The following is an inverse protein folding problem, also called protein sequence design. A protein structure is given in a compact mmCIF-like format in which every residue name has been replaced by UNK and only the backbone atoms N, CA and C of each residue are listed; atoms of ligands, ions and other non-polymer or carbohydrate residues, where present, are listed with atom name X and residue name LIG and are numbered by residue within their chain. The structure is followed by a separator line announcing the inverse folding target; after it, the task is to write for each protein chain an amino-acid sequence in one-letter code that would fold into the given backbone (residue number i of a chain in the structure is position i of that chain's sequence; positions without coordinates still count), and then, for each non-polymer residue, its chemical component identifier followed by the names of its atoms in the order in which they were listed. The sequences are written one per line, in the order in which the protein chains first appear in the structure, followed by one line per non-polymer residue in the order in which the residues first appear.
data_IF_273221168544
#
_entry.id   IF_273221168544
#
_cell.length_a   1.000
_cell.length_b   1.000
_cell.length_c   1.000
_cell.angle_alpha   90.00
_cell.angle_beta   90.00
_cell.angle_gamma   90.00
#
_symmetry.space_group_name_H-M   'P 1'
#
loop_
_entity.id
_entity.type
_entity.pdbx_description
1 polymer ?
#
# COMPACT_ATOMS: atom_id res chain seq x y z
N UNK A 1 1.59 10.20 10.40
CA UNK A 1 0.57 9.55 9.43
C UNK A 1 0.15 8.54 9.37
N UNK A 2 -1.73 8.71 8.82
CA UNK A 2 -2.41 7.58 9.76
C UNK A 2 -2.04 6.60 8.51
N UNK A 3 -2.76 5.74 9.08
CA UNK A 3 -3.04 4.30 8.13
C UNK A 3 -4.64 4.08 8.27
N UNK A 4 -5.16 3.63 7.11
CA UNK A 4 -6.33 3.44 6.99
C UNK A 4 -7.11 2.03 6.56
N UNK A 5 -8.14 1.44 7.26
CA UNK A 5 -8.95 0.75 7.01
C UNK A 5 -9.56 1.32 5.41
N UNK A 6 -9.98 -0.16 4.51
CA UNK A 6 -11.05 0.07 3.09
C UNK A 6 -12.15 0.82 3.82
N UNK A 7 -12.84 1.21 4.85
CA UNK A 7 -13.80 1.65 5.49
C UNK A 7 -13.93 3.27 5.79
N UNK A 8 -11.96 3.06 6.38
CA UNK A 8 -12.18 4.88 6.72
C UNK A 8 -11.82 5.56 5.38
N UNK A 9 -10.80 4.88 4.63
CA UNK A 9 -10.92 5.01 3.14
C UNK A 9 -12.02 5.63 2.38
N UNK A 10 -13.27 5.19 2.48
CA UNK A 10 -14.34 5.05 1.62
C UNK A 10 -14.86 6.23 2.66
N UNK A 11 -14.77 6.48 3.79
CA UNK A 11 -15.78 7.69 5.23
C UNK A 11 -14.85 8.64 4.34
N UNK A 12 -13.24 8.88 4.16
CA UNK A 12 -12.71 10.06 3.83
C UNK A 12 -12.89 10.73 2.70
N UNK A 13 -12.93 9.65 1.21
CA UNK A 13 -13.34 10.27 0.39
C UNK A 13 -14.91 10.86 0.40
N UNK A 14 -15.58 10.06 1.23
CA UNK A 14 -17.28 10.52 1.07
C UNK A 14 -17.30 12.10 1.80
N UNK A 15 -16.39 12.25 2.91
CA UNK A 15 -16.36 13.39 3.30
C UNK A 15 -15.87 14.40 2.41
N UNK A 16 -14.78 14.29 1.91
CA UNK A 16 -14.26 15.44 0.87
C UNK A 16 -15.19 15.61 -0.20
N UNK A 17 -16.16 14.67 -0.74
CA UNK A 17 -16.98 14.92 -1.74
C UNK A 17 -18.18 16.07 -0.79
N UNK A 18 -19.06 15.36 -0.04
CA UNK A 18 -19.82 15.78 0.57
C UNK A 18 -19.80 17.17 1.47
N UNK A 19 -18.76 17.12 2.52
CA UNK A 19 -18.57 18.49 3.15
C UNK A 19 -17.83 19.82 2.28
N UNK A 20 -16.84 18.93 1.45
CA UNK A 20 -15.63 20.43 0.98
C UNK A 20 -16.33 20.22 -0.37
N UNK A 21 -17.20 19.53 -1.09
CA UNK A 21 -17.40 19.82 -2.61
C UNK A 21 -16.31 19.03 -3.47
N UNK A 22 -15.38 18.56 -3.39
CA UNK A 22 -14.53 18.11 -4.19
C UNK A 22 -15.00 16.91 -4.55
N UNK A 23 -15.12 17.13 -6.38
CA UNK A 23 -15.93 15.71 -6.76
C UNK A 23 -14.89 14.87 -7.09
N UNK A 24 -14.91 13.37 -7.03
CA UNK A 24 -14.44 12.22 -7.09
C UNK A 24 -13.63 12.37 -8.42
N UNK A 25 -14.14 12.93 -9.36
CA UNK A 25 -12.61 13.08 -10.57
C UNK A 25 -11.78 13.79 -10.52
N UNK A 26 -11.04 15.08 -9.23
CA UNK A 26 -10.48 15.61 -9.10
C UNK A 26 -9.72 14.76 -7.91
N UNK A 27 -9.84 14.33 -7.38
CA UNK A 27 -9.00 13.19 -6.59
C UNK A 27 -8.65 12.60 -7.16
N UNK A 28 -9.25 11.47 -8.85
CA UNK A 28 -8.81 10.31 -9.35
C UNK A 28 -7.76 11.22 -10.48
N UNK A 29 -7.63 12.30 -10.86
CA UNK A 29 -6.74 13.43 -11.43
C UNK A 29 -5.62 13.31 -10.99
N UNK A 30 -6.29 13.57 -9.03
CA UNK A 30 -4.84 14.43 -8.71
C UNK A 30 -4.01 12.77 -8.55
N UNK A 31 -4.59 11.62 -7.93
CA UNK A 31 -4.46 10.56 -7.63
C UNK A 31 -3.21 10.00 -9.38
N UNK A 32 -3.38 10.15 -10.14
CA UNK A 32 -3.10 9.44 -11.55
C UNK A 32 -1.87 10.65 -11.78
N UNK A 33 -2.14 11.69 -11.54
CA UNK A 33 -1.07 12.74 -12.40
C UNK A 33 -0.26 12.22 -11.69
N UNK A 34 0.04 12.53 -9.99
CA UNK A 34 0.82 12.45 -9.06
C UNK A 34 1.66 11.09 -8.91
N UNK A 35 0.59 10.23 -9.20
CA UNK A 35 1.35 8.96 -9.83
C UNK A 35 2.50 8.88 -11.00
N UNK A 36 2.11 9.28 -12.02
CA UNK A 36 2.79 9.64 -13.41
C UNK A 36 3.84 10.30 -12.93
N UNK A 37 3.75 11.43 -12.32
CA UNK A 37 5.62 12.00 -11.82
C UNK A 37 6.19 11.40 -10.78
N UNK A 38 5.90 10.56 -10.14
CA UNK A 38 6.20 9.71 -9.06
C UNK A 38 6.88 8.40 -10.53
N UNK A 39 6.38 7.85 -11.07
CA UNK A 39 6.92 6.47 -12.26
C UNK A 39 7.90 7.09 -12.87
N UNK A 40 7.82 8.53 -13.54
CA UNK A 40 8.65 9.18 -14.19
C UNK A 40 9.85 9.37 -13.86
N UNK A 41 10.13 10.27 -12.26
CA UNK A 41 11.07 10.63 -11.72
C UNK A 41 12.18 9.37 -11.12
N UNK A 42 11.30 8.34 -10.45
CA UNK A 42 11.53 7.28 -9.32
C UNK A 42 12.01 6.11 -10.23
N UNK A 43 11.41 5.52 -11.15
CA UNK A 43 11.13 4.45 -12.26
C UNK A 43 11.69 4.44 -13.48
N UNK A 44 11.33 5.77 -13.99
CA UNK A 44 11.87 5.11 -15.41
C UNK A 44 13.17 6.15 -16.21
N UNK A 45 14.14 6.34 -15.38
CA UNK A 45 15.51 6.33 -15.76
C UNK A 45 16.30 5.64 -16.90
N UNK A 46 16.23 6.22 -17.62
CA UNK A 46 16.74 5.64 -19.06
C UNK A 46 15.13 4.38 -19.71
N UNK A 47 14.22 4.68 -19.44
CA UNK A 47 13.33 3.57 -19.86
C UNK A 47 12.08 4.37 -20.46
N UNK A 48 11.81 3.98 -21.62
CA UNK A 48 10.68 4.66 -22.53
C UNK A 48 9.48 3.66 -23.01
N UNK A 49 9.31 2.66 -22.22
CA UNK A 49 8.20 1.96 -23.03
C UNK A 49 7.27 1.44 -21.64
N UNK A 50 6.18 1.81 -21.32
CA UNK A 50 5.11 1.18 -20.16
C UNK A 50 4.33 0.46 -20.94
N UNK A 51 3.23 -0.74 -20.06
CA UNK A 51 2.24 -1.21 -20.05
C UNK A 51 1.25 -1.03 -18.94
N UNK A 52 0.27 -0.79 -18.78
CA UNK A 52 -0.70 -0.23 -18.26
C UNK A 52 -1.87 -0.88 -18.42
N UNK A 53 -1.89 -2.14 -16.91
CA UNK A 53 -2.93 -2.98 -17.11
C UNK A 53 -4.10 -2.70 -15.97
N UNK A 54 -5.03 -2.02 -16.25
CA UNK A 54 -6.42 -1.04 -16.01
C UNK A 54 -7.56 -2.36 -15.62
N UNK A 55 -7.90 -2.52 -14.70
CA UNK A 55 -9.12 -2.96 -14.32
C UNK A 55 -10.61 -1.40 -14.97
N UNK A 56 -11.34 -2.77 -14.66
CA UNK A 56 -13.10 -1.83 -14.91
C UNK A 56 -13.45 -0.49 -13.65
N UNK A 57 -12.73 -0.88 -12.66
CA UNK A 57 -12.97 -0.15 -11.60
C UNK A 57 -12.46 1.21 -11.48
N UNK A 58 -12.44 1.74 -10.30
CA UNK A 58 -11.79 3.27 -9.93
C UNK A 58 -10.20 3.39 -9.70
N UNK A 59 -10.03 1.93 -9.63
CA UNK A 59 -8.76 1.83 -9.65
C UNK A 59 -7.77 1.95 -11.13
N UNK A 60 -8.54 1.09 -11.87
CA UNK A 60 -8.33 1.23 -13.50
C UNK A 60 -8.15 2.42 -14.22
N UNK A 61 -9.09 3.26 -13.55
CA UNK A 61 -9.39 4.56 -13.81
C UNK A 61 -8.21 5.78 -13.30
N UNK A 62 -7.81 5.40 -12.16
CA UNK A 62 -6.50 5.82 -12.02
C UNK A 62 -5.49 5.47 -12.93
N UNK A 63 -5.28 4.33 -13.40
CA UNK A 63 -4.44 3.75 -14.18
C UNK A 63 -4.48 4.51 -15.36
N UNK A 64 -5.44 4.02 -15.94
CA UNK A 64 -5.95 5.56 -16.98
C UNK A 64 -5.86 6.50 -16.98
N UNK A 65 -5.89 7.62 -15.96
CA UNK A 65 -5.23 8.77 -16.10
C UNK A 65 -3.41 8.84 -15.77
N UNK A 66 -2.84 7.81 -14.94
CA UNK A 66 -1.30 7.60 -15.00
C UNK A 66 -1.53 7.44 -16.47
N UNK A 67 -1.46 6.53 -17.54
CA UNK A 67 -1.05 6.23 -18.98
C UNK A 67 -2.00 7.57 -19.82
N UNK A 68 -2.20 8.57 -19.43
CA UNK A 68 -2.89 9.77 -19.95
C UNK A 68 -1.55 10.25 -19.77
N UNK A 69 -1.39 10.44 -19.00
CA UNK A 69 -0.15 11.33 -18.53
C UNK A 69 1.78 11.17 -19.23
N UNK A 70 1.65 9.73 -18.90
CA UNK A 70 2.89 9.33 -19.52
C UNK A 70 3.11 9.56 -20.92
N UNK A 71 1.57 9.11 -21.74
CA UNK A 71 1.92 9.75 -23.14
C UNK A 71 1.54 11.08 -23.29
N UNK A 72 1.14 11.93 -22.64
CA UNK A 72 1.03 12.94 -23.24
C UNK A 72 2.98 14.01 -22.89
N UNK A 73 3.53 12.71 -21.75
CA UNK A 73 4.91 13.07 -21.37
C UNK A 73 5.94 12.53 -23.08
N UNK A 74 5.53 11.90 -23.99
CA UNK A 74 6.48 11.04 -24.65
C UNK A 74 6.80 9.78 -24.75
N UNK A 75 6.47 9.04 -23.83
CA UNK A 75 6.82 7.93 -23.04
C UNK A 75 5.54 7.01 -24.38
N UNK A 76 6.24 5.73 -24.65
CA UNK A 76 5.51 4.77 -25.31
C UNK A 76 4.36 4.13 -24.46
N UNK A 77 3.14 4.28 -24.26
CA UNK A 77 2.43 3.79 -23.69
C UNK A 77 1.36 2.76 -24.19
N UNK A 78 0.84 1.77 -23.79
CA UNK A 78 -0.11 0.62 -24.34
C UNK A 78 -0.84 0.67 -23.25
N UNK A 79 -1.86 0.93 -23.01
CA UNK A 79 -3.04 0.44 -21.64
C UNK A 79 -4.01 -0.71 -22.07
N UNK A 80 -3.89 -1.58 -21.61
CA UNK A 80 -4.62 -3.25 -21.59
C UNK A 80 -6.07 -2.78 -20.78
N UNK A 81 -6.79 -2.64 -20.86
CA UNK A 81 -8.61 -3.35 -20.31
C UNK A 81 -8.77 -4.35 -20.28
N UNK A 82 -8.44 -4.97 -18.68
CA UNK A 82 -8.79 -6.18 -18.22
C UNK A 82 -10.36 -6.40 -17.72
N UNK A 83 -11.07 -6.47 -18.34
CA UNK A 83 -12.94 -7.22 -17.97
C UNK A 83 -13.87 -7.05 -19.01
N UNK A 84 -15.02 -6.50 -18.43
CA UNK A 84 -15.81 -6.48 -19.94
C UNK A 84 -16.17 -5.08 -19.51
N UNK A 85 -16.13 -4.38 -20.80
CA UNK A 85 -16.29 -2.80 -20.91
C UNK A 85 -17.92 -2.54 -20.48
N UNK A 86 -18.87 -2.94 -20.25
CA UNK A 86 -20.19 -2.79 -19.62
C UNK A 86 -19.74 -2.83 -17.95
N UNK A 87 -18.99 -2.63 -17.54
CA UNK A 87 -18.93 -2.79 -16.36
C UNK A 87 -18.14 -1.73 -15.57
N UNK A 88 -17.08 -0.71 -16.55
CA UNK A 88 -16.51 0.51 -16.47
C UNK A 88 -17.42 1.13 -14.92
N UNK A 89 -16.82 1.67 -13.83
CA UNK A 89 -17.22 2.69 -12.84
C UNK A 89 -17.04 3.65 -14.19
N UNK A 90 -17.94 4.62 -13.36
CA UNK A 90 -18.45 6.17 -14.15
C UNK A 90 -17.14 6.73 -14.59
N UNK A 91 -16.13 6.73 -13.09
CA UNK A 91 -14.93 7.90 -13.46
C UNK A 91 -14.02 6.89 -14.48
N UNK A 92 -13.64 5.30 -14.58
CA UNK A 92 -12.77 5.01 -15.15
C UNK A 92 -13.63 5.02 -16.77
N UNK A 93 -14.78 4.99 -16.87
CA UNK A 93 -15.11 5.14 -18.51
C UNK A 93 -15.05 6.61 -18.97
N UNK A 94 -14.56 7.62 -18.53
CA UNK A 94 -14.81 8.65 -18.82
C UNK A 94 -13.04 8.82 -19.00
N UNK A 95 -12.35 8.20 -18.04
CA UNK A 95 -10.64 8.40 -18.60
C UNK A 95 -10.67 7.17 -19.68
N UNK A 96 -10.91 6.26 -19.94
CA UNK A 96 -11.27 5.70 -20.45
C UNK A 96 -11.14 6.16 -22.31
N UNK A 97 -12.71 6.95 -22.57
CA UNK A 97 -13.00 7.84 -23.29
C UNK A 97 -12.12 8.70 -23.73
N UNK A 98 -11.28 9.24 -22.56
CA UNK A 98 -10.70 10.74 -23.36
C UNK A 98 -9.21 9.88 -23.56
N UNK A 99 -8.80 8.70 -22.94
CA UNK A 99 -7.41 7.68 -24.10
C UNK A 99 -7.90 7.31 -25.60
N UNK A 100 -8.82 6.77 -25.99
CA UNK A 100 -9.66 6.83 -27.25
C UNK A 100 -9.10 8.01 -28.13
N UNK A 101 -9.91 9.28 -27.67
CA UNK A 101 -9.77 10.39 -28.18
C UNK A 101 -8.74 10.66 -28.62
N UNK A 102 -7.31 10.06 -27.82
CA UNK A 102 -6.27 10.71 -27.50
C UNK A 102 -5.31 9.63 -28.56
N UNK A 103 -5.75 8.55 -28.88
CA UNK A 103 -5.43 7.77 -29.91
C UNK A 103 -4.13 7.38 -29.45
N UNK A 104 -4.29 6.96 -27.78
CA UNK A 104 -3.31 6.17 -26.79
C UNK A 104 -3.78 4.12 -27.41
N UNK A 105 -2.83 3.78 -27.48
CA UNK A 105 -2.81 2.19 -27.70
C UNK A 105 -3.75 1.60 -26.60
N UNK A 106 -5.13 1.19 -26.94
CA UNK A 106 -5.77 0.29 -26.38
C UNK A 106 -5.73 -1.32 -26.23
N UNK A 107 -5.60 -2.05 -26.06
CA UNK A 107 -6.26 -3.53 -25.89
C UNK A 107 -6.92 -3.94 -24.85
N UNK A 108 -7.84 -4.69 -25.19
CA UNK A 108 -8.53 -5.93 -24.41
C UNK A 108 -8.55 -7.08 -24.10
N UNK A 109 -8.58 -7.32 -22.74
CA UNK A 109 -8.27 -8.47 -22.14
C UNK A 109 -9.99 -8.82 -21.59
N UNK A 110 -10.73 -9.92 -22.04
CA UNK A 110 -12.18 -10.12 -21.52
C UNK A 110 -11.96 -11.66 -21.42
N UNK A 111 -11.66 -12.39 -21.81
CA UNK A 111 -11.09 -13.82 -22.29
C UNK A 111 -10.08 -14.36 -21.46
N UNK A 112 -9.88 -15.69 -21.63
CA UNK A 112 -8.42 -16.21 -21.59
C UNK A 112 -7.60 -16.17 -22.84
N UNK A 113 -8.66 -16.48 -24.40
CA UNK A 113 -8.42 -16.25 -25.67
C UNK A 113 -7.48 -14.94 -25.93
N UNK A 114 -8.26 -13.78 -25.21
CA UNK A 114 -7.56 -12.53 -25.43
C UNK A 114 -6.55 -12.27 -25.02
N UNK A 115 -6.38 -12.87 -23.51
CA UNK A 115 -4.73 -12.92 -22.72
C UNK A 115 -3.86 -13.83 -23.62
N UNK A 116 -4.31 -14.77 -24.30
CA UNK A 116 -2.95 -16.06 -24.46
C UNK A 116 -2.17 -15.15 -25.97
N UNK A 117 -2.94 -14.23 -26.68
CA UNK A 117 -2.99 -13.19 -28.04
C UNK A 117 -2.15 -12.48 -27.91
N UNK A 118 -1.71 -11.51 -26.49
CA UNK A 118 -1.03 -10.58 -26.17
C UNK A 118 0.03 -11.03 -25.24
N UNK A 119 0.10 -11.77 -24.30
CA UNK A 119 1.00 -12.14 -23.45
C UNK A 119 2.55 -12.21 -23.87
N UNK A 120 2.70 -12.21 -24.76
CA UNK A 120 4.25 -12.12 -25.67
C UNK A 120 4.55 -10.89 -26.03
N UNK A 121 3.66 -9.28 -25.70
CA UNK A 121 3.94 -8.23 -26.18
C UNK A 121 4.51 -7.67 -24.71
N UNK A 122 3.67 -8.33 -23.31
CA UNK A 122 4.32 -7.68 -21.70
C UNK A 122 5.78 -8.01 -22.28
N UNK A 123 6.97 -8.56 -22.64
CA UNK A 123 8.27 -8.86 -22.75
C UNK A 123 8.99 -7.33 -23.26
N UNK A 124 8.44 -6.79 -24.30
CA UNK A 124 8.69 -5.22 -25.08
C UNK A 124 8.63 -4.54 -24.34
N UNK A 125 8.21 -4.47 -23.27
CA UNK A 125 7.98 -3.34 -22.23
C UNK A 125 8.89 -3.00 -20.91
N UNK A 126 9.55 -1.89 -20.47
CA UNK A 126 10.30 -1.96 -19.47
C UNK A 126 9.77 -1.53 -18.23
N UNK A 127 8.56 -1.32 -18.51
CA UNK A 127 7.35 -0.95 -17.18
C UNK A 127 6.23 -1.40 -17.30
N UNK A 128 5.84 -2.44 -16.07
CA UNK A 128 3.90 -2.94 -15.97
C UNK A 128 3.60 -1.84 -14.97
N UNK A 129 2.80 -1.29 -15.44
CA UNK A 129 1.87 -0.77 -14.05
C UNK A 129 0.65 -1.03 -13.34
N UNK A 130 0.40 -1.97 -12.82
CA UNK A 130 -0.82 -2.90 -12.34
C UNK A 130 -1.75 -1.61 -11.61
N UNK A 131 -2.64 -1.67 -12.38
CA UNK A 131 -4.00 -0.54 -12.28
C UNK A 131 -5.29 -1.64 -11.85
N UNK A 132 -5.08 -3.20 -11.62
CA UNK A 132 -6.14 -4.29 -11.89
C UNK A 132 -7.27 -3.70 -11.14
N UNK A 133 -6.83 -4.45 -9.88
CA UNK A 133 -7.41 -3.80 -8.65
C UNK A 133 -7.00 -2.97 -7.49
N UNK A 134 -8.05 -2.45 -6.61
CA UNK A 134 -7.13 -1.58 -5.92
C UNK A 134 -8.39 -2.17 -4.62
N UNK A 135 -8.55 -1.68 -3.18
CA UNK A 135 -9.09 -1.97 -2.09
C UNK A 135 -10.17 -2.47 -2.31
N UNK A 136 -10.80 -2.23 -3.20
CA UNK A 136 -12.67 -3.08 -3.45
C UNK A 136 -12.29 -4.11 -3.71
N UNK A 137 -11.42 -5.41 -3.97
CA UNK A 137 -10.93 -6.89 -4.00
C UNK A 137 -12.19 -7.05 -2.88
N UNK A 138 -12.94 -8.75 -3.28
CA UNK A 138 -13.09 -9.43 -2.35
C UNK A 138 -12.75 -10.63 -2.32
N UNK A 139 -12.56 -11.74 -1.95
CA UNK A 139 -12.23 -13.01 -1.98
C UNK A 139 -10.87 -13.77 -2.99
N UNK A 140 -11.24 -14.72 -3.90
CA UNK A 140 -9.91 -15.01 -4.60
C UNK A 140 -10.38 -14.15 -6.11
N UNK A 141 -9.31 -13.94 -6.53
CA UNK A 141 -8.82 -13.61 -7.74
C UNK A 141 -9.23 -15.27 -8.97
N UNK A 142 -10.03 -14.69 -10.15
CA UNK A 142 -10.30 -16.24 -10.73
C UNK A 142 -10.42 -15.95 -12.42
N UNK A 143 -10.30 -17.08 -13.10
CA UNK A 143 -9.95 -17.35 -14.51
C UNK A 143 -8.94 -16.63 -14.73
N UNK A 144 -8.95 -15.94 -15.86
CA UNK A 144 -7.89 -15.33 -17.13
C UNK A 144 -6.94 -14.46 -15.99
N UNK A 145 -7.74 -13.39 -14.67
CA UNK A 145 -7.16 -12.11 -14.36
C UNK A 145 -6.52 -13.20 -13.27
N UNK A 146 -6.64 -14.22 -12.85
CA UNK A 146 -5.25 -15.06 -11.72
C UNK A 146 -4.34 -15.08 -12.52
N UNK A 147 -4.28 -15.31 -13.84
CA UNK A 147 -3.68 -16.12 -15.17
C UNK A 147 -2.38 -15.21 -15.06
N UNK A 148 -3.47 -13.31 -15.58
CA UNK A 148 -2.64 -12.72 -15.88
C UNK A 148 -1.64 -12.08 -15.05
N UNK A 149 -1.93 -12.27 -13.61
CA UNK A 149 -1.05 -11.97 -12.47
C UNK A 149 -0.10 -12.80 -12.46
N UNK A 150 -0.33 -13.93 -12.11
CA UNK A 150 1.01 -14.95 -12.47
C UNK A 150 1.98 -14.74 -13.80
N UNK A 151 1.18 -14.33 -14.50
CA UNK A 151 2.48 -13.87 -15.60
C UNK A 151 3.17 -13.11 -15.36
N UNK A 152 2.26 -11.69 -14.96
CA UNK A 152 3.18 -10.74 -14.93
C UNK A 152 4.42 -10.68 -13.71
N UNK A 153 3.61 -11.73 -12.83
CA UNK A 153 4.75 -11.89 -11.77
C UNK A 153 6.02 -12.50 -12.17
N UNK A 154 5.78 -13.60 -13.10
CA UNK A 154 7.25 -14.40 -13.85
C UNK A 154 7.93 -13.02 -14.74
N UNK A 155 7.81 -12.13 -15.40
CA UNK A 155 8.48 -10.64 -15.76
C UNK A 155 9.86 -10.84 -14.98
N UNK A 156 10.10 -10.24 -15.94
CA UNK A 156 11.92 -9.25 -15.26
C UNK A 156 11.46 -7.80 -15.25
N UNK A 157 10.97 -7.43 -15.90
CA UNK A 157 9.97 -5.67 -15.64
C UNK A 157 9.91 -5.43 -14.75
N UNK A 158 10.19 -3.68 -14.56
CA UNK A 158 9.72 -3.45 -13.03
C UNK A 158 8.51 -2.88 -13.09
N UNK A 159 7.67 -3.77 -11.75
CA UNK A 159 6.66 -3.97 -11.51
C UNK A 159 6.14 -2.66 -10.78
N UNK A 160 4.90 -2.00 -11.16
CA UNK A 160 4.72 -0.83 -10.24
C UNK A 160 3.20 -1.54 -9.99
N UNK A 161 2.94 -1.43 -8.45
CA UNK A 161 1.13 -1.24 -8.30
C UNK A 161 0.64 0.01 -7.64
N UNK A 162 -0.28 0.48 -8.56
CA UNK A 162 -1.26 1.48 -8.41
C UNK A 162 -2.21 1.21 -6.58
N UNK A 163 -2.42 2.47 -6.41
CA UNK A 163 -3.07 1.71 -5.04
C UNK A 163 -2.60 0.71 -3.59
N UNK A 164 -2.92 -0.32 -4.40
CA UNK A 164 -2.17 -1.75 -3.47
C UNK A 164 -2.05 -3.06 -4.98
N UNK A 165 -1.13 -3.72 -4.56
CA UNK A 165 -0.79 -4.90 -5.35
C UNK A 165 -1.89 -5.92 -5.30
N UNK A 166 -2.65 -5.69 -6.50
CA UNK A 166 -3.81 -6.62 -7.41
C UNK A 166 -3.45 -7.55 -7.16
N UNK A 167 -4.54 -8.83 -5.69
CA UNK A 167 -4.99 -9.55 -5.20
C UNK A 167 -4.72 -9.49 -3.32
N UNK A 168 -4.09 -8.50 -3.24
CA UNK A 168 -3.64 -8.34 -1.97
C UNK A 168 -4.90 -7.66 -1.06
N UNK A 169 -4.96 -7.91 0.05
CA UNK A 169 -6.05 -7.62 1.11
C UNK A 169 -5.56 -6.30 2.33
N UNK A 170 -6.27 -5.21 1.56
CA UNK A 170 -5.96 -3.68 1.86
C UNK A 170 -6.14 -3.85 3.61
N UNK A 171 -7.03 -4.64 4.32
CA UNK A 171 -6.90 -4.57 5.68
C UNK A 171 -6.14 -5.66 6.39
N UNK A 172 -6.22 -6.84 5.74
CA UNK A 172 -5.60 -8.04 6.16
C UNK A 172 -4.33 -8.39 6.34
N UNK A 173 -3.67 -7.73 5.05
CA UNK A 173 -2.32 -7.86 4.66
C UNK A 173 -2.37 -9.44 4.23
N UNK A 174 -3.66 -10.37 3.77
CA UNK A 174 -3.22 -11.65 3.51
C UNK A 174 -3.42 -11.59 1.84
N UNK A 175 -3.46 -12.88 1.28
CA UNK A 175 -3.32 -13.23 0.29
C UNK A 175 -4.61 -14.18 0.13
N UNK A 176 -5.68 -14.35 -0.69
CA UNK A 176 -6.68 -15.27 -0.86
C UNK A 176 -6.21 -16.10 -1.47
N UNK A 177 -4.94 -16.15 -2.99
CA UNK A 177 -4.60 -17.24 -4.01
C UNK A 177 -3.81 -16.38 -5.06
N UNK A 178 -3.84 -15.63 -4.92
CA UNK A 178 -2.75 -15.01 -6.21
C UNK A 178 -2.60 -13.52 -5.60
N UNK A 179 -1.80 -12.79 -5.89
CA UNK A 179 -1.06 -11.35 -5.39
C UNK A 179 -0.03 -10.87 -6.76
N UNK A 180 -0.02 -10.03 -6.95
CA UNK A 180 0.66 -9.12 -7.84
C UNK A 180 1.99 -9.03 -6.40
N UNK A 181 3.58 -9.29 -7.15
CA UNK A 181 4.63 -8.96 -6.65
C UNK A 181 4.98 -7.49 -7.25
N UNK A 182 4.70 -6.60 -6.29
CA UNK A 182 5.50 -5.37 -7.36
C UNK A 182 7.17 -5.08 -6.56
N UNK A 183 8.03 -4.16 -7.34
CA UNK A 183 8.89 -3.78 -7.26
C UNK A 183 8.73 -2.20 -6.18
N UNK A 184 7.12 -1.55 -6.75
CA UNK A 184 7.37 -0.27 -6.25
C UNK A 184 5.46 -0.76 -6.18
N UNK A 185 5.23 0.49 -5.23
CA UNK A 185 3.65 0.50 -4.44
C UNK A 185 3.33 1.85 -4.70
N UNK A 186 2.75 2.68 -5.37
CA UNK A 186 2.15 3.84 -5.04
C UNK A 186 0.75 3.73 -4.81
N UNK A 187 0.68 4.45 -3.66
CA UNK A 187 -0.82 4.33 -2.57
C UNK A 187 -1.44 5.28 -2.73
N UNK A 188 -2.52 6.13 -2.70
CA UNK A 188 -3.16 7.23 -2.23
C UNK A 188 -3.54 7.65 -1.06
N UNK A 189 -3.62 9.09 -1.01
CA UNK A 189 -3.89 9.67 0.33
C UNK A 189 -2.73 9.03 1.35
N UNK A 190 -3.29 7.58 1.76
CA UNK A 190 -2.71 7.12 2.89
C UNK A 190 -2.33 5.51 2.94
N UNK A 191 -1.87 5.31 3.52
CA UNK A 191 -1.16 4.02 3.36
C UNK A 191 -2.37 2.96 3.98
N UNK A 192 -2.74 1.57 3.64
CA UNK A 192 -3.77 0.65 4.08
C UNK A 192 -3.02 -0.01 5.19
N UNK A 193 -3.83 -0.81 5.81
CA UNK A 193 -3.09 -2.34 7.05
C UNK A 193 -2.59 -3.41 5.95
N UNK A 194 -2.97 -3.34 4.61
CA UNK A 194 -2.28 -4.54 3.81
C UNK A 194 -1.10 -4.05 3.73
N UNK A 195 -0.61 -2.90 3.63
CA UNK A 195 0.83 -2.22 2.83
C UNK A 195 1.78 -2.72 4.29
N UNK A 196 1.16 -2.72 5.46
CA UNK A 196 1.98 -2.89 6.93
C UNK A 196 2.09 -4.63 7.10
N UNK A 197 1.34 -5.12 7.09
CA UNK A 197 0.92 -6.56 7.44
C UNK A 197 1.27 -7.61 6.87
N UNK A 198 2.14 -8.72 8.04
CA UNK A 198 2.78 -9.68 6.22
C UNK A 198 1.54 -10.97 5.95
N UNK A 199 1.47 -11.32 5.21
CA UNK A 199 2.64 -11.43 3.69
C UNK A 199 2.76 -10.17 3.27
N UNK A 200 1.40 -9.18 3.15
CA UNK A 200 1.36 -8.32 2.16
C UNK A 200 2.21 -7.05 2.32
N UNK A 201 2.86 -7.13 3.18
CA UNK A 201 4.55 -6.29 3.54
C UNK A 201 5.50 -6.58 2.36
N UNK A 202 5.40 -7.77 2.32
CA UNK A 202 6.70 -8.14 1.18
C UNK A 202 6.28 -8.13 -0.02
N UNK A 203 4.91 -7.88 -0.37
CA UNK A 203 4.36 -7.85 -1.84
C UNK A 203 4.22 -6.20 -2.48
N UNK A 204 4.42 -5.31 -1.62
CA UNK A 204 4.63 -4.07 -1.97
C UNK A 204 5.60 -3.15 -2.85
N UNK A 205 6.98 -3.90 -2.38
CA UNK A 205 8.21 -3.28 -2.69
C UNK A 205 8.45 -1.77 -1.95
N UNK A 206 8.77 -0.93 -3.15
CA UNK A 206 9.14 0.08 -2.31
C UNK A 206 7.80 1.16 -2.24
N UNK A 207 7.57 2.11 -1.01
CA UNK A 207 6.23 2.50 -0.96
C UNK A 207 5.85 4.41 -1.46
N UNK A 208 5.21 4.56 -1.99
CA UNK A 208 5.38 6.06 -2.44
C UNK A 208 3.50 6.28 -1.70
N UNK A 209 3.92 7.49 -1.26
CA UNK A 209 2.39 7.95 -0.40
C UNK A 209 1.95 9.36 -1.38
N UNK A 210 0.94 9.39 -2.44
CA UNK A 210 0.44 10.50 -2.75
C UNK A 210 -0.94 11.08 -2.34
N UNK A 211 -0.35 12.51 -2.14
CA UNK A 211 -1.55 13.72 -1.82
C UNK A 211 -2.37 13.77 -2.85
N UNK A 212 -3.71 13.12 -2.62
CA UNK A 212 -4.85 13.31 -3.55
C UNK A 212 -5.96 14.77 -3.38
N UNK A 213 -5.04 15.37 -2.45
CA UNK A 213 -6.05 16.57 -2.13
C UNK A 213 -7.35 16.75 -1.27
N UNK A 214 -7.15 15.34 -0.69
CA UNK A 214 -8.34 15.26 0.74
C UNK A 214 -7.76 16.71 1.99
N UNK A 215 -9.01 17.57 2.66
CA UNK A 215 -8.20 18.65 3.08
C UNK A 215 -7.61 17.62 4.63
N UNK A 216 -7.20 18.48 5.16
CA UNK A 216 -6.93 17.89 6.68
C UNK A 216 -7.61 18.02 7.30
N UNK A 217 -8.46 18.63 7.50
CA UNK A 217 -10.03 19.21 8.48
C UNK A 217 -11.09 17.79 7.94
N UNK A 218 -11.25 16.95 6.92
CA UNK A 218 -11.72 15.70 7.02
C UNK A 218 -11.36 14.87 7.98
N UNK A 219 -10.30 14.89 8.78
CA UNK A 219 -9.41 13.78 9.63
C UNK A 219 -9.55 14.38 10.90
N UNK A 220 -10.16 15.73 11.23
CA UNK A 220 -10.52 16.14 12.67
C UNK A 220 -11.72 15.69 13.32
N UNK A 221 -12.51 15.42 12.30
CA UNK A 221 -13.98 14.92 13.35
C UNK A 221 -13.77 13.53 13.15
N UNK A 222 -13.26 12.48 13.08
CA UNK A 222 -12.99 11.23 13.05
C UNK A 222 -11.81 11.10 12.76
N UNK A 223 -10.33 10.67 13.12
CA UNK A 223 -9.40 10.48 13.50
C UNK A 223 -9.45 9.18 13.31
N UNK A 224 -8.61 8.74 12.89
CA UNK A 224 -8.32 7.52 12.33
C UNK A 224 -7.43 6.93 13.34
N UNK A 225 -7.71 4.90 13.53
CA UNK A 225 -7.78 4.24 14.24
C UNK A 225 -6.07 4.22 14.96
N UNK A 226 -5.56 4.44 13.61
CA UNK A 226 -3.58 4.31 13.52
C UNK A 226 -2.92 5.24 13.13
N UNK A 227 -1.94 5.27 13.43
CA UNK A 227 -1.02 6.18 12.92
C UNK A 227 0.36 5.84 13.26
N UNK A 228 1.50 6.51 12.19
CA UNK A 228 2.78 6.02 11.89
C UNK A 228 3.82 6.96 12.76
N UNK A 229 4.11 6.82 13.26
CA UNK A 229 4.58 8.35 13.96
C UNK A 229 6.69 7.98 13.58
N UNK A 230 6.79 9.20 13.08
CA UNK A 230 8.02 9.46 12.34
C UNK A 230 9.11 9.92 13.55
N UNK A 231 8.76 10.00 15.07
CA UNK A 231 9.72 10.51 15.87
C UNK A 231 9.40 10.11 17.14
N UNK A 232 9.17 9.18 17.64
CA UNK A 232 8.87 8.78 18.90
C UNK A 232 9.87 8.94 20.23
N UNK A 233 10.51 9.46 19.73
CA UNK A 233 11.96 9.95 20.98
C UNK A 233 11.42 11.28 22.29
N UNK A 234 10.56 12.14 21.34
CA UNK A 234 9.51 13.14 21.81
C UNK A 234 8.97 12.78 23.20
N UNK A 235 8.38 10.98 22.93
CA UNK A 235 7.29 10.57 24.25
C UNK A 235 8.43 10.54 25.27
N UNK A 236 9.49 10.08 24.96
CA UNK A 236 10.72 9.64 26.16
C UNK A 236 10.94 10.86 27.22
N UNK A 237 10.87 10.30 28.15
CA UNK A 237 10.87 12.01 29.18
C UNK A 237 12.09 12.15 29.16
N UNK A 238 12.88 13.34 29.33
CA UNK A 238 13.78 14.16 29.33
C UNK A 238 14.69 14.02 30.72
N UNK A 239 15.76 12.81 30.74
CA UNK A 239 16.38 12.72 32.01
C UNK A 239 17.09 14.57 32.99
N UNK A 240 16.62 14.90 34.12
CA UNK A 240 16.76 16.04 34.30
C UNK A 240 18.14 15.61 35.46
N UNK A 241 19.15 16.67 35.94
CA UNK A 241 20.36 15.62 36.61
C UNK A 241 19.78 15.74 38.34
N UNK A 242 18.70 16.65 38.61
CA UNK A 242 17.90 16.31 40.06
C UNK A 242 17.07 15.58 40.01
N UNK A 243 17.63 14.13 39.92
CA UNK A 243 16.41 13.17 39.58
C UNK A 243 16.86 11.13 40.44
N UNK A 244 15.90 10.91 40.87
CA UNK A 244 16.04 9.20 41.43
C UNK A 244 15.69 8.38 40.99
N UNK A 245 15.91 7.25 40.82
CA UNK A 245 15.21 6.04 40.47
C UNK A 245 13.81 5.99 40.45
N UNK A 246 13.33 6.56 41.22
CA UNK A 246 11.80 6.11 41.21
C UNK A 246 10.89 7.58 40.49
N UNK A 247 11.97 8.55 40.25
CA UNK A 247 11.10 9.22 39.34
C UNK A 247 10.88 8.71 37.86
N UNK A 248 11.52 7.58 37.17
CA UNK A 248 11.45 6.99 36.01
C UNK A 248 10.78 6.00 35.92
N UNK A 249 9.59 5.63 36.87
CA UNK A 249 8.72 4.35 37.10
C UNK A 249 9.52 3.13 37.80
N UNK A 250 8.53 2.07 38.13
CA UNK A 250 8.38 1.42 38.36
C UNK A 250 7.85 -0.20 37.47
N UNK A 251 8.43 -1.48 37.06
CA UNK A 251 8.36 -1.82 36.18
C UNK A 251 8.47 -3.69 36.88
N UNK A 252 7.18 -4.18 37.05
CA UNK A 252 7.05 -5.88 37.32
C UNK A 252 7.37 -6.50 36.09
N UNK A 253 7.92 -7.55 36.13
CA UNK A 253 7.90 -8.46 34.94
C UNK A 253 7.90 -9.79 35.30
N UNK A 254 6.72 -10.69 34.92
CA UNK A 254 6.55 -11.77 35.29
C UNK A 254 6.73 -12.58 34.11
N UNK A 255 8.28 -13.02 34.41
CA UNK A 255 8.65 -14.24 32.82
C UNK A 255 9.84 -15.25 33.75
N UNK A 256 10.05 -16.27 33.08
CA UNK A 256 10.91 -17.35 33.11
C UNK A 256 9.87 -19.04 33.38
N UNK A 257 10.71 -19.75 32.95
CA UNK A 257 10.19 -21.04 33.09
C UNK A 257 11.68 -22.34 32.93
N UNK A 258 11.79 -23.65 33.53
CA UNK A 258 12.68 -24.45 33.84
C UNK A 258 12.95 -23.91 32.02
N UNK A 259 14.34 -23.85 31.65
CA UNK A 259 15.06 -23.91 30.16
C UNK A 259 14.75 -22.68 29.57
N UNK A 260 13.73 -21.58 30.20
CA UNK A 260 13.79 -20.36 29.45
C UNK A 260 13.97 -19.37 30.49
N UNK A 261 15.60 -19.62 30.96
CA UNK A 261 15.24 -17.98 32.39
C UNK A 261 15.94 -17.05 31.51
N UNK A 262 16.69 -17.09 30.60
CA UNK A 262 17.07 -15.39 29.73
C UNK A 262 16.19 -14.88 29.36
N UNK A 263 14.94 -15.14 28.92
CA UNK A 263 13.49 -14.31 28.59
C UNK A 263 13.66 -13.10 29.69
N UNK A 264 13.68 -13.98 31.01
CA UNK A 264 13.05 -13.08 32.07
C UNK A 264 14.67 -12.07 32.25
N UNK A 265 15.93 -12.37 32.33
CA UNK A 265 17.05 -11.61 32.46
C UNK A 265 17.22 -10.05 31.19
N UNK A 266 16.87 -11.05 29.95
CA UNK A 266 17.09 -9.97 28.56
C UNK A 266 16.03 -9.31 28.36
N UNK A 267 14.61 -9.18 28.81
CA UNK A 267 13.24 -8.34 29.18
C UNK A 267 13.63 -7.12 30.23
N UNK A 268 14.39 -7.74 31.35
CA UNK A 268 14.71 -6.68 32.42
C UNK A 268 15.72 -5.83 32.70
N UNK A 269 16.74 -6.14 31.71
CA UNK A 269 17.86 -5.16 30.94
C UNK A 269 17.61 -4.50 30.12
N UNK A 270 16.94 -5.07 28.78
CA UNK A 270 16.29 -4.41 27.48
C UNK A 270 15.15 -3.11 28.50
N UNK A 271 14.45 -3.42 29.28
CA UNK A 271 14.00 -2.02 30.15
C UNK A 271 14.82 -1.37 31.05
N UNK A 272 15.56 -1.84 31.49
CA UNK A 272 16.41 -0.94 32.47
C UNK A 272 17.24 0.10 31.33
N UNK A 273 17.59 -0.86 30.35
CA UNK A 273 18.25 0.25 29.17
C UNK A 273 17.67 1.37 28.46
N UNK A 274 16.12 0.88 27.82
CA UNK A 274 15.00 1.78 28.10
C UNK A 274 15.24 2.88 28.77
N UNK A 275 15.44 3.18 30.02
CA UNK A 275 15.58 4.13 30.93
C UNK A 275 14.50 3.92 32.08
N UNK A 276 13.88 2.77 32.97
CA UNK A 276 13.22 2.42 33.67
C UNK A 276 14.01 2.75 34.76
N UNK A 277 13.21 3.17 36.23
CA UNK A 277 13.82 3.35 36.92
C UNK A 277 13.85 2.35 37.98
N UNK A 278 13.47 1.42 37.92
CA UNK A 278 13.14 0.02 38.61
C UNK A 278 12.69 -0.69 38.42
N UNK A 279 13.09 -1.74 38.53
CA UNK A 279 12.57 -3.12 37.60
C UNK A 279 12.66 -4.75 38.26
N UNK A 280 11.55 -5.28 38.84
CA UNK A 280 11.19 -6.66 39.60
C UNK A 280 11.00 -7.19 38.64
N UNK A 281 11.87 -8.77 38.96
CA UNK A 281 11.57 -9.90 38.54
C UNK A 281 11.10 -10.32 38.51
N UNK A 282 9.96 -11.00 38.24
CA UNK A 282 9.02 -12.29 39.21
C UNK A 282 8.75 -13.56 38.42
N UNK A 283 9.09 -14.72 39.50
CA UNK A 283 9.47 -15.76 38.86
C UNK A 283 9.23 -16.48 39.37
N UNK A 284 9.21 -18.39 39.46
CA UNK A 284 8.50 -19.56 40.20
C UNK A 284 9.77 -19.22 41.02
N UNK A 285 9.11 -19.82 42.09
CA UNK A 285 10.30 -19.80 43.18
C UNK A 285 11.30 -20.79 43.07
N UNK A 286 11.25 -21.96 42.30
CA UNK A 286 11.99 -22.93 41.57
C UNK A 286 13.21 -22.33 40.93
N UNK A 287 13.09 -21.25 40.21
CA UNK A 287 14.26 -20.60 39.74
C UNK A 287 14.73 -19.49 40.23
N UNK A 288 14.67 -19.49 41.80
CA UNK A 288 15.63 -18.52 42.36
C UNK A 288 16.86 -18.41 42.61
N UNK A 289 17.80 -19.57 42.21
CA UNK A 289 18.79 -19.86 42.37
C UNK A 289 19.60 -19.53 40.46
N UNK A 290 18.90 -19.44 40.15
CA UNK A 290 18.92 -19.15 38.95
C UNK A 290 19.17 -17.54 38.38
N UNK A 291 18.22 -16.89 38.93
CA UNK A 291 18.83 -15.51 39.08
C UNK A 291 19.22 -14.13 40.44
N UNK A 292 19.77 -15.43 40.58
CA UNK A 292 20.36 -14.80 42.11
C UNK A 292 22.31 -15.24 41.56
#
# INVERSE_FOLDING_TARGET
MYILSPEEIRYFDKTAQEQFGIEPIILMENAGKKSAEIIEMEVMEDMDSVAVICGTGNNGGDGMVIARWLYNHGFDVSCYIVGDKDKFSLLAERNHSILQKMHCELQYISSKEDLDKIIDQFYDFDVIIDALFGVGLKGEVKGYRKNLIEIINELDEIIVSIDIPSGLDAEKGTVANVSIQADVTITMANMKYGHLLYPGRDLCGEMYIVNIGIPALAYEENLPIAEILPDVLHYFPLRRNNTHKGDYGKIAILAGSPGLTGAGVMASEAALEMGSGLITLLHPKSLGTVFE
#
